data_IF_477772026552
#
_entry.id   IF_477772026552
#
_cell.length_a   1.000
_cell.length_b   1.000
_cell.length_c   1.000
_cell.angle_alpha   90.00
_cell.angle_beta   90.00
_cell.angle_gamma   90.00
#
_symmetry.space_group_name_H-M   'P 1'
#
loop_
_entity.id
_entity.type
_entity.pdbx_description
1 polymer ?
#
# COMPACT_ATOMS: atom_id res chain seq x y z
N UNK A 1 2.95 -23.71 10.15
CA UNK A 1 2.24 -23.11 8.71
C UNK A 1 2.42 -21.19 9.21
N UNK A 2 2.61 -20.85 8.07
CA UNK A 2 2.71 -19.38 8.07
C UNK A 2 1.35 -19.32 7.76
N UNK A 3 1.18 -18.18 8.72
CA UNK A 3 -0.26 -17.03 8.56
C UNK A 3 -0.43 -16.34 7.17
N UNK A 4 -1.16 -16.52 6.53
CA UNK A 4 -1.33 -15.39 4.99
C UNK A 4 -1.34 -13.83 5.59
N UNK A 5 -0.75 -13.43 5.03
CA UNK A 5 -0.70 -11.92 5.33
C UNK A 5 -1.17 -11.22 4.46
N UNK A 6 -2.21 -10.18 5.37
CA UNK A 6 -2.91 -9.21 4.30
C UNK A 6 -2.20 -8.13 4.34
N UNK A 7 -1.81 -7.67 2.90
CA UNK A 7 -1.00 -6.63 2.40
C UNK A 7 -1.81 -5.34 1.39
N UNK A 8 -1.66 -4.37 1.97
CA UNK A 8 -2.14 -3.24 0.87
C UNK A 8 -1.25 -3.16 0.06
N UNK A 9 -1.87 -3.19 -1.10
CA UNK A 9 -0.89 -2.82 -2.47
C UNK A 9 -0.84 -1.79 -2.90
N UNK A 10 -0.06 -0.80 -2.83
CA UNK A 10 0.02 0.80 -3.81
C UNK A 10 0.17 0.44 -5.11
N UNK A 11 -0.90 1.32 -6.09
CA UNK A 11 -0.69 1.16 -7.26
C UNK A 11 0.62 1.77 -7.98
N UNK A 12 1.70 1.91 -7.63
CA UNK A 12 2.94 2.17 -7.96
C UNK A 12 3.42 0.85 -8.09
N UNK A 13 2.97 -0.16 -7.43
CA UNK A 13 3.92 -1.77 -7.65
C UNK A 13 2.78 -2.32 -8.68
N UNK A 14 1.76 -2.33 -9.08
CA UNK A 14 1.40 -2.73 -10.22
C UNK A 14 2.10 -1.89 -11.83
N UNK A 15 2.07 -0.62 -11.91
CA UNK A 15 3.13 -0.49 -12.43
C UNK A 15 4.67 -0.89 -12.52
N UNK A 16 5.03 -1.02 -11.05
CA UNK A 16 6.30 -1.29 -11.11
C UNK A 16 6.49 -2.97 -11.62
N UNK A 17 5.69 -3.54 -12.00
CA UNK A 17 6.08 -4.76 -12.91
C UNK A 17 6.76 -4.49 -14.17
N UNK A 18 6.26 -3.63 -14.84
CA UNK A 18 6.84 -3.16 -15.69
C UNK A 18 7.60 -2.34 -16.18
N UNK A 19 8.28 -1.63 -15.21
CA UNK A 19 9.55 -0.99 -14.70
C UNK A 19 10.72 -1.66 -14.50
N UNK A 20 11.84 -1.31 -15.56
CA UNK A 20 13.10 -2.12 -15.40
C UNK A 20 13.60 -1.79 -14.20
N UNK A 21 13.51 -0.64 -13.73
CA UNK A 21 14.16 -0.97 -12.07
C UNK A 21 13.60 -1.37 -11.13
N UNK A 22 11.79 -2.26 -10.99
CA UNK A 22 11.23 -2.21 -10.40
C UNK A 22 10.99 -4.02 -10.45
N UNK A 23 11.04 -4.46 -11.93
CA UNK A 23 10.32 -5.43 -12.53
C UNK A 23 10.85 -6.69 -11.65
N UNK A 24 11.76 -6.82 -11.21
CA UNK A 24 12.76 -8.09 -11.09
C UNK A 24 11.91 -8.84 -9.43
N UNK A 25 11.66 -7.62 -8.74
CA UNK A 25 11.28 -7.82 -7.17
C UNK A 25 9.93 -8.04 -7.22
N UNK A 26 9.53 -6.91 -8.02
CA UNK A 26 7.82 -6.75 -8.68
C UNK A 26 7.06 -8.19 -8.91
N UNK A 27 7.80 -8.89 -9.68
CA UNK A 27 7.61 -10.07 -10.47
C UNK A 27 7.49 -11.60 -8.95
N UNK A 28 9.08 -11.11 -8.49
CA UNK A 28 9.06 -12.16 -7.31
C UNK A 28 7.81 -11.93 -6.44
N UNK A 29 7.34 -10.77 -5.52
CA UNK A 29 6.28 -10.52 -4.72
C UNK A 29 4.57 -10.87 -5.98
N UNK A 30 4.60 -10.71 -6.95
CA UNK A 30 3.79 -11.52 -7.13
C UNK A 30 3.10 -12.66 -7.45
N UNK A 31 4.70 -13.55 -7.32
CA UNK A 31 4.66 -15.09 -7.85
C UNK A 31 4.43 -15.49 -6.10
N UNK A 32 4.40 -14.63 -5.52
CA UNK A 32 4.31 -14.87 -3.44
C UNK A 32 2.82 -14.89 -3.30
N UNK A 33 2.26 -13.95 -4.30
CA UNK A 33 0.75 -13.57 -4.29
C UNK A 33 0.42 -14.78 -4.58
N UNK A 34 0.40 -15.22 -6.48
CA UNK A 34 0.11 -16.23 -6.74
C UNK A 34 0.02 -17.81 -5.89
N UNK A 35 1.01 -17.56 -5.05
CA UNK A 35 1.38 -19.18 -3.95
C UNK A 35 0.14 -18.77 -2.81
N UNK A 36 -0.09 -17.92 -3.00
CA UNK A 36 -0.98 -17.56 -1.59
C UNK A 36 -0.45 -17.09 -0.33
N UNK A 37 0.95 -16.14 -0.12
CA UNK A 37 1.39 -16.09 1.18
C UNK A 37 0.53 -14.46 1.21
N UNK A 38 0.21 -13.93 0.37
CA UNK A 38 -0.36 -12.71 0.55
C UNK A 38 -2.36 -12.66 0.31
N UNK A 39 -3.18 -12.05 0.73
CA UNK A 39 -4.22 -11.45 0.53
C UNK A 39 -3.96 -10.25 0.16
N UNK A 40 -4.62 -9.87 -0.90
CA UNK A 40 -4.12 -8.52 -1.05
C UNK A 40 -5.36 -7.91 -0.75
N UNK A 41 -5.28 -6.24 -0.14
CA UNK A 41 -6.44 -5.38 -0.22
C UNK A 41 -5.89 -4.37 -0.95
N UNK A 42 -6.98 -3.54 -1.23
CA UNK A 42 -7.44 -2.45 -2.11
C UNK A 42 -8.40 -1.66 -1.88
N UNK A 43 -8.74 -0.06 -1.94
CA UNK A 43 -9.50 0.34 -1.73
C UNK A 43 -10.19 1.31 -3.12
N UNK A 44 -11.34 1.77 -3.45
CA UNK A 44 -11.74 2.18 -4.41
C UNK A 44 -10.87 3.39 -4.84
N UNK A 45 -9.56 4.07 -4.36
CA UNK A 45 -8.73 5.21 -4.54
C UNK A 45 -7.83 4.26 -5.56
N UNK A 46 -7.52 3.03 -5.31
CA UNK A 46 -6.89 2.51 -5.99
C UNK A 46 -7.35 2.33 -7.48
N UNK A 47 -8.89 1.75 -7.51
CA UNK A 47 -9.21 1.32 -8.68
C UNK A 47 -9.17 2.47 -9.43
N UNK A 48 -9.66 3.76 -8.77
CA UNK A 48 -10.06 5.16 -9.59
C UNK A 48 -8.31 5.47 -9.95
N UNK A 49 -7.00 5.33 -9.67
CA UNK A 49 -5.65 6.09 -9.66
C UNK A 49 -5.62 4.30 -11.04
N UNK A 50 -5.51 3.11 -10.90
CA UNK A 50 -5.61 2.55 -12.28
C UNK A 50 -5.93 2.84 -13.18
N UNK A 51 -7.40 3.31 -13.43
CA UNK A 51 -8.40 4.03 -14.55
C UNK A 51 -7.04 4.88 -15.71
N UNK A 52 -6.48 5.49 -14.96
CA UNK A 52 -5.15 6.56 -15.76
C UNK A 52 -3.84 6.22 -16.02
N UNK A 53 -4.03 4.69 -15.50
CA UNK A 53 -2.56 3.85 -16.03
C UNK A 53 -2.96 2.97 -17.34
N UNK A 54 -1.47 2.58 -18.04
CA UNK A 54 -1.91 2.50 -19.28
C UNK A 54 -2.12 1.14 -19.12
N UNK A 55 -2.74 0.73 -19.97
CA UNK A 55 -3.37 -0.75 -20.66
C UNK A 55 -3.25 -2.02 -20.34
N UNK A 56 -1.50 -1.92 -20.32
CA UNK A 56 -0.81 -3.15 -19.94
C UNK A 56 -1.48 -3.47 -18.33
N UNK A 57 -0.79 -2.12 -17.39
CA UNK A 57 -1.40 -2.19 -16.35
C UNK A 57 -2.05 -2.38 -15.71
N UNK A 58 -3.02 -2.47 -16.07
CA UNK A 58 -5.19 -2.33 -15.95
C UNK A 58 -5.11 -3.74 -16.11
N UNK A 59 -4.85 -4.16 -17.14
CA UNK A 59 -4.86 -5.81 -17.51
C UNK A 59 -4.23 -6.60 -16.19
N UNK A 60 -3.09 -6.76 -15.95
CA UNK A 60 -2.31 -7.12 -15.10
C UNK A 60 -2.81 -6.80 -14.39
N UNK A 61 -3.28 -5.89 -13.28
CA UNK A 61 -3.77 -5.78 -11.85
C UNK A 61 -5.25 -6.14 -11.97
N UNK A 62 -6.08 -6.04 -13.06
CA UNK A 62 -7.58 -6.82 -12.85
C UNK A 62 -7.70 -8.03 -12.25
N UNK A 63 -7.20 -9.15 -12.70
CA UNK A 63 -7.38 -10.02 -11.73
C UNK A 63 -7.53 -9.89 -10.63
N UNK A 64 -5.86 -9.26 -9.85
CA UNK A 64 -5.49 -9.37 -8.10
C UNK A 64 -6.71 -8.61 -7.61
N UNK A 65 -7.34 -7.45 -8.52
CA UNK A 65 -8.15 -6.33 -8.00
C UNK A 65 -9.34 -7.25 -7.44
N UNK A 66 -9.78 -8.40 -8.22
CA UNK A 66 -11.12 -9.28 -8.36
C UNK A 66 -11.76 -9.87 -7.37
N UNK A 67 -10.08 -10.21 -6.79
CA UNK A 67 -9.71 -11.74 -5.98
C UNK A 67 -9.27 -10.97 -4.29
N UNK A 68 -9.12 -9.40 -4.04
CA UNK A 68 -8.69 -9.20 -3.22
C UNK A 68 -9.59 -8.47 -2.09
N UNK A 69 -9.38 -7.82 -1.08
CA UNK A 69 -10.71 -7.79 -0.12
C UNK A 69 -10.50 -6.22 -0.05
N UNK A 70 -11.52 -5.89 -0.31
CA UNK A 70 -12.03 -4.39 -0.68
C UNK A 70 -11.78 -3.40 0.91
N UNK A 71 -11.22 -2.31 1.21
CA UNK A 71 -11.12 -1.19 2.19
C UNK A 71 -12.02 -0.35 1.87
N UNK A 72 -12.66 -0.23 2.93
CA UNK A 72 -13.81 1.02 2.89
C UNK A 72 -13.00 2.29 2.61
N UNK A 73 -13.34 2.93 2.63
CA UNK A 73 -12.88 4.50 2.67
C UNK A 73 -13.37 5.09 3.97
N UNK A 74 -13.96 5.24 4.72
CA UNK A 74 -14.41 5.50 5.78
C UNK A 74 -14.12 7.33 6.32
N UNK A 75 -15.06 7.60 7.20
CA UNK A 75 -14.91 8.99 7.91
C UNK A 75 -13.91 9.02 8.48
N UNK A 76 -13.26 7.75 9.65
CA UNK A 76 -11.91 7.85 10.11
C UNK A 76 -10.54 7.84 9.38
N UNK A 77 -11.17 7.63 8.04
CA UNK A 77 -9.64 7.05 7.06
C UNK A 77 -9.61 8.51 6.67
N UNK A 78 -10.81 9.28 6.67
CA UNK A 78 -9.97 10.74 5.94
C UNK A 78 -9.67 11.50 7.31
N UNK A 79 -10.18 11.54 8.33
CA UNK A 79 -9.72 11.84 9.60
C UNK A 79 -8.23 11.69 10.13
N UNK A 80 -7.73 10.47 9.71
CA UNK A 80 -6.35 10.01 9.97
C UNK A 80 -5.45 10.72 9.22
N UNK A 81 -6.05 10.09 7.69
CA UNK A 81 -5.49 11.37 6.52
C UNK A 81 -5.15 13.03 6.71
N UNK A 82 -6.15 13.51 7.12
CA UNK A 82 -5.81 14.65 7.42
C UNK A 82 -5.19 14.71 8.31
N UNK A 83 -4.90 14.30 9.86
CA UNK A 83 -4.08 13.91 11.38
C UNK A 83 -2.38 14.29 10.33
N UNK A 84 -2.16 13.22 9.25
CA UNK A 84 -0.91 13.08 8.84
C UNK A 84 -0.26 14.50 8.03
N UNK A 85 -1.35 15.13 7.00
CA UNK A 85 -1.30 16.68 7.13
C UNK A 85 -1.19 17.33 7.58
N UNK A 86 -1.60 17.40 8.49
CA UNK A 86 -1.55 18.25 9.98
C UNK A 86 -0.78 18.26 10.40
N UNK A 87 -0.10 16.97 10.68
CA UNK A 87 1.69 16.66 11.64
C UNK A 87 2.31 17.13 10.38
N UNK A 88 2.44 17.06 9.84
CA UNK A 88 3.05 17.77 8.82
C UNK A 88 4.36 16.57 8.54
N UNK A 89 3.49 15.21 8.14
CA UNK A 89 4.56 13.70 7.78
C UNK A 89 5.00 14.10 6.25
N UNK A 90 3.76 14.59 5.44
CA UNK A 90 3.77 15.10 4.05
C UNK A 90 3.27 16.44 3.82
N UNK A 91 3.42 16.56 2.26
CA UNK A 91 2.25 17.83 2.16
C UNK A 91 1.73 17.65 1.93
N UNK A 92 0.15 18.61 1.58
CA UNK A 92 -0.73 18.57 0.75
C UNK A 92 -1.20 17.53 -0.26
N UNK A 93 -0.25 18.09 -1.74
CA UNK A 93 0.05 17.47 -2.74
C UNK A 93 -0.22 15.56 -2.23
N UNK A 94 0.35 15.44 -1.35
CA UNK A 94 0.29 13.77 -0.96
C UNK A 94 -0.92 13.45 -0.34
N UNK A 95 -2.24 13.95 -0.46
CA UNK A 95 -3.64 13.86 0.43
C UNK A 95 -3.99 12.18 -0.20
N UNK A 96 -3.80 11.88 -1.35
CA UNK A 96 -4.18 10.54 -1.83
C UNK A 96 -3.14 9.57 -1.36
N UNK A 97 -1.90 9.70 -1.00
CA UNK A 97 -0.88 8.86 -0.32
C UNK A 97 -1.34 8.58 1.24
N UNK A 98 -1.71 9.95 1.65
CA UNK A 98 -2.26 9.63 2.96
C UNK A 98 -3.39 9.07 3.36
N UNK A 99 -4.39 8.74 1.84
CA UNK A 99 -5.35 7.82 2.09
C UNK A 99 -5.17 6.29 2.08
N UNK A 100 -4.34 6.12 1.24
CA UNK A 100 -3.60 5.16 0.97
C UNK A 100 -3.31 4.20 2.32
N UNK A 101 -1.98 5.04 3.19
CA UNK A 101 -1.50 4.69 4.69
C UNK A 101 -2.67 4.57 5.49
N UNK A 102 -3.84 5.42 5.69
CA UNK A 102 -4.78 5.37 6.39
C UNK A 102 -5.64 4.29 6.32
N UNK A 103 -5.83 4.22 4.61
CA UNK A 103 -6.50 3.10 4.74
C UNK A 103 -6.05 1.54 4.75
N UNK A 104 -5.25 1.45 4.89
CA UNK A 104 -4.13 0.20 5.60
C UNK A 104 -4.41 -0.08 6.71
N UNK A 105 -3.91 1.21 7.35
CA UNK A 105 -3.76 0.91 8.89
C UNK A 105 -4.95 1.11 9.71
N UNK A 106 -6.63 1.55 9.35
CA UNK A 106 -7.81 1.56 9.72
C UNK A 106 -7.84 -0.15 9.57
N UNK A 107 -7.78 -0.77 8.24
CA UNK A 107 -7.94 -1.94 8.15
C UNK A 107 -7.14 -3.20 8.92
N UNK A 108 -6.39 -2.38 9.40
CA UNK A 108 -5.11 -3.28 10.48
C UNK A 108 -4.48 -4.64 9.31
N UNK A 109 -4.32 -3.78 7.56
CA UNK A 109 -3.37 -4.70 7.15
C UNK A 109 -1.61 -4.81 7.93
N UNK A 110 -1.44 -5.97 7.43
CA UNK A 110 -0.27 -6.75 8.01
C UNK A 110 0.94 -5.34 7.57
N UNK A 111 0.75 -4.98 6.82
CA UNK A 111 1.74 -4.28 5.50
C UNK A 111 1.21 -3.76 4.41
N UNK A 112 1.38 -2.25 4.37
CA UNK A 112 1.38 -1.46 2.75
C UNK A 112 3.11 -1.49 2.11
N UNK A 113 2.36 -1.95 0.95
CA UNK A 113 3.86 -2.10 -0.09
C UNK A 113 3.57 -1.21 -1.11
N UNK A 114 4.62 -0.19 -0.82
CA UNK A 114 4.66 0.38 -2.31
C UNK A 114 6.21 0.91 -2.64
N UNK A 115 6.40 1.63 -4.32
CA UNK A 115 7.61 1.95 -4.54
C UNK A 115 7.88 3.68 -4.47
N UNK A 116 7.05 3.66 -3.78
CA UNK A 116 7.04 5.17 -3.42
C UNK A 116 7.83 5.39 -2.83
N UNK A 117 9.34 6.23 -2.92
CA UNK A 117 10.37 6.49 -1.84
C UNK A 117 10.19 7.70 -1.62
N UNK A 118 9.36 8.70 -1.73
CA UNK A 118 9.65 10.08 -1.96
C UNK A 118 8.52 10.57 -0.71
N UNK A 119 6.95 9.73 -1.05
CA UNK A 119 6.24 9.81 0.06
C UNK A 119 5.93 8.85 1.07
N UNK A 120 6.00 8.06 0.62
CA UNK A 120 5.70 6.09 1.27
C UNK A 120 6.51 5.92 2.92
N UNK A 121 7.26 4.86 1.46
CA UNK A 121 8.52 4.13 1.72
C UNK A 121 9.87 4.41 1.99
N UNK A 122 10.13 5.97 3.02
CA UNK A 122 11.16 6.60 3.40
C UNK A 122 10.96 6.63 4.82
N UNK A 123 12.10 6.07 5.63
CA UNK A 123 12.69 6.12 6.59
C UNK A 123 12.23 7.05 7.58
N UNK A 124 12.09 8.58 7.06
CA UNK A 124 11.01 9.88 7.91
C UNK A 124 9.62 9.70 7.89
N UNK A 125 9.45 9.16 7.00
CA UNK A 125 7.68 9.07 6.82
C UNK A 125 7.30 8.09 7.25
N UNK A 126 8.06 6.77 7.04
CA UNK A 126 7.40 5.62 8.01
C UNK A 126 7.21 6.36 9.64
N UNK A 127 8.31 6.58 10.28
CA UNK A 127 8.34 6.94 11.46
C UNK A 127 7.27 7.88 11.67
N UNK A 128 7.00 9.06 10.54
CA UNK A 128 6.21 10.03 10.89
C UNK A 128 4.57 9.35 10.68
N UNK A 129 4.31 8.85 10.17
CA UNK A 129 2.59 8.27 9.80
C UNK A 129 2.72 7.28 10.98
N UNK A 130 3.53 6.66 11.71
CA UNK A 130 3.25 5.61 12.80
C UNK A 130 3.48 6.75 14.42
N UNK A 131 3.74 7.83 14.16
CA UNK A 131 4.12 8.73 15.00
C UNK A 131 2.46 9.01 15.60
N UNK A 132 2.15 9.54 14.01
CA UNK A 132 0.67 10.14 14.45
C UNK A 132 -0.56 8.80 14.42
N UNK A 133 -0.12 7.77 13.75
CA UNK A 133 -1.29 6.52 14.28
C UNK A 133 -0.98 6.09 15.57
N UNK A 134 0.27 6.33 16.52
CA UNK A 134 0.27 6.03 18.03
C UNK A 134 -0.35 7.47 18.44
N UNK A 135 -0.58 8.54 18.13
CA UNK A 135 -1.29 9.58 18.67
C UNK A 135 -3.05 9.53 18.89
N UNK A 136 -3.64 9.03 17.78
CA UNK A 136 -4.76 8.60 17.57
C UNK A 136 -5.27 7.35 18.02
N UNK A 137 -4.36 6.20 18.44
CA UNK A 137 -4.66 5.38 19.13
C UNK A 137 -4.78 4.08 17.96
N UNK A 138 -4.16 4.19 16.65
CA UNK A 138 -3.95 3.17 15.83
C UNK A 138 -2.81 3.03 16.69
N UNK A 139 -2.62 1.19 15.70
CA UNK A 139 -1.51 0.27 15.80
C UNK A 139 -0.70 0.76 14.73
N UNK A 140 0.59 0.48 14.87
CA UNK A 140 1.95 1.18 14.07
C UNK A 140 1.71 0.09 12.69
N UNK A 141 2.09 0.25 11.63
CA UNK A 141 1.58 -0.04 10.36
C UNK A 141 3.16 -0.35 9.72
N UNK A 142 3.04 -2.00 9.19
CA UNK A 142 4.75 -1.88 8.79
C UNK A 142 4.60 -1.69 7.21
N UNK A 143 5.60 -0.67 6.73
CA UNK A 143 5.37 -0.22 5.35
C UNK A 143 6.83 -0.17 5.08
N UNK A 144 6.95 -1.05 3.58
CA UNK A 144 7.87 -1.75 3.27
C UNK A 144 7.95 -1.60 1.64
N UNK A 145 8.49 -2.13 0.79
CA UNK A 145 8.86 -2.37 -0.35
C UNK A 145 8.59 -3.58 -1.10
N UNK A 146 7.91 -4.30 -1.84
CA UNK A 146 7.89 -5.38 -2.41
C UNK A 146 9.04 -6.65 -2.11
N UNK A 147 10.31 -5.84 -2.46
CA UNK A 147 11.67 -6.55 -1.96
C UNK A 147 11.75 -6.94 -0.70
N UNK A 148 11.58 -5.71 0.44
CA UNK A 148 11.51 -6.15 1.80
C UNK A 148 10.75 -7.32 2.08
N UNK A 149 9.65 -7.46 1.43
CA UNK A 149 8.43 -8.38 2.21
C UNK A 149 8.75 -9.81 1.74
N UNK A 150 9.48 -9.99 1.01
CA UNK A 150 9.47 -11.50 0.04
C UNK A 150 9.84 -12.52 1.31
N UNK A 151 10.02 -13.36 0.84
CA UNK A 151 9.99 -14.24 1.83
C UNK A 151 11.22 -15.21 1.81
N UNK A 152 11.99 -15.67 2.58
CA UNK A 152 13.29 -16.60 2.48
C UNK A 152 13.91 -17.68 3.38
N UNK A 153 13.90 -18.78 2.40
CA UNK A 153 13.66 -20.20 2.59
C UNK A 153 15.16 -20.47 3.12
#
# INVERSE_FOLDING_TARGET
>A
MSRIERVYVDNSVYGGYFDKEFTEWTEKFFKEVDEGKFLILHSRLIEKELKGAPKRVKDFSKPYLENSEIVRITRDTVLLAEAYLKFKVVGESSYEDCIHVASATIAKADVIVSWNFKHIVRLDKIEGYNTVNRKLGYSDLEIRTPREVLHYE
#
